data_IF_209249139051
#
_entry.id   IF_209249139051
#
_cell.length_a   1.000
_cell.length_b   1.000
_cell.length_c   1.000
_cell.angle_alpha   90.00
_cell.angle_beta   90.00
_cell.angle_gamma   90.00
#
_symmetry.space_group_name_H-M   'P 1'
#
loop_
_entity.id
_entity.type
_entity.pdbx_description
1 polymer ?
#
# COMPACT_ATOMS: atom_id res chain seq x y z
N UNK A 1 -50.90 -17.05 25.56
CA UNK A 1 -50.15 -18.31 24.82
C UNK A 1 -49.39 -18.62 24.08
N UNK A 2 -48.07 -18.29 24.26
CA UNK A 2 -46.36 -18.27 23.63
C UNK A 2 -46.55 -19.01 22.89
N UNK A 3 -46.24 -18.51 21.50
CA UNK A 3 -45.31 -20.04 20.42
C UNK A 3 -44.52 -18.95 20.03
N UNK A 4 -43.36 -18.97 20.44
CA UNK A 4 -41.96 -18.50 19.66
C UNK A 4 -41.12 -20.17 19.38
N UNK A 5 -40.85 -19.67 17.69
CA UNK A 5 -40.04 -20.99 16.48
C UNK A 5 -39.66 -20.45 15.57
N UNK A 6 -38.02 -19.86 15.86
CA UNK A 6 -36.82 -20.39 15.23
C UNK A 6 -37.34 -19.93 13.92
N UNK A 7 -36.74 -18.47 13.18
CA UNK A 7 -36.48 -18.76 11.96
C UNK A 7 -35.05 -19.12 11.46
N UNK A 8 -35.25 -20.35 11.24
CA UNK A 8 -33.45 -21.02 10.94
C UNK A 8 -33.60 -19.98 8.70
N UNK A 9 -32.89 -19.16 9.00
CA UNK A 9 -32.39 -18.91 7.54
C UNK A 9 -30.60 -19.16 8.11
N UNK A 10 -30.54 -19.82 7.85
CA UNK A 10 -28.56 -19.79 6.97
C UNK A 10 -28.63 -18.86 5.91
N UNK A 11 -27.93 -17.66 6.76
CA UNK A 11 -26.54 -16.77 6.16
C UNK A 11 -26.10 -17.66 5.00
N UNK A 12 -26.67 -17.96 3.72
CA UNK A 12 -26.20 -18.93 2.77
C UNK A 12 -25.42 -17.83 1.94
N UNK A 13 -24.19 -16.82 1.81
CA UNK A 13 -23.26 -16.46 1.13
C UNK A 13 -23.93 -15.93 -0.06
N UNK A 14 -24.59 -14.70 0.08
CA UNK A 14 -25.10 -14.03 -0.87
C UNK A 14 -23.68 -13.07 -1.27
N UNK A 15 -22.79 -13.48 -2.73
CA UNK A 15 -21.98 -13.02 -3.42
C UNK A 15 -21.99 -11.73 -3.34
N UNK A 16 -21.23 -10.58 -2.29
CA UNK A 16 -20.90 -9.33 -2.44
C UNK A 16 -20.07 -9.02 -3.36
N UNK A 17 -20.27 -9.17 -4.61
CA UNK A 17 -19.60 -8.75 -6.23
C UNK A 17 -20.37 -7.28 -6.06
N UNK A 18 -19.79 -6.77 -5.06
CA UNK A 18 -19.67 -5.32 -5.34
C UNK A 18 -18.42 -4.91 -5.70
N UNK A 19 -18.74 -4.42 -6.98
CA UNK A 19 -16.78 -3.41 -6.95
C UNK A 19 -16.03 -2.42 -5.94
N UNK A 20 -15.22 -3.68 -5.55
CA UNK A 20 -14.47 -2.45 -4.30
C UNK A 20 -14.22 -1.13 -4.93
N UNK A 21 -15.10 -0.12 -4.36
CA UNK A 21 -15.38 0.82 -4.79
C UNK A 21 -13.73 1.57 -3.95
N UNK A 22 -13.20 1.75 -5.57
CA UNK A 22 -11.87 2.52 -4.81
C UNK A 22 -11.51 3.62 -4.34
N UNK A 23 -11.51 3.77 -3.20
CA UNK A 23 -11.91 5.14 -2.39
C UNK A 23 -10.05 5.32 -2.70
N UNK A 24 -10.86 7.08 -2.68
CA UNK A 24 -9.21 7.87 -3.40
C UNK A 24 -8.87 8.27 -2.39
N UNK A 25 -7.03 7.65 -2.34
CA UNK A 25 -6.30 8.12 -0.81
C UNK A 25 -6.38 9.57 -0.76
N UNK A 26 -6.66 10.08 0.03
CA UNK A 26 -6.29 11.66 -0.09
C UNK A 26 -4.88 12.10 0.99
N UNK A 27 -4.77 10.58 1.57
CA UNK A 27 -3.58 11.11 2.61
C UNK A 27 -2.36 10.32 1.84
N UNK A 28 -1.48 10.88 2.01
CA UNK A 28 -0.09 10.21 1.57
C UNK A 28 0.52 9.35 1.96
N UNK A 29 0.59 7.91 1.46
CA UNK A 29 1.09 6.49 1.49
C UNK A 29 2.40 6.51 2.22
N UNK A 30 3.13 7.31 1.82
CA UNK A 30 4.85 7.76 2.14
C UNK A 30 5.23 8.97 2.25
N UNK A 31 5.70 9.22 3.22
CA UNK A 31 6.50 10.34 3.41
C UNK A 31 7.57 10.85 3.31
N UNK A 32 8.21 11.24 2.80
CA UNK A 32 9.93 11.89 2.60
C UNK A 32 10.07 12.44 3.60
N UNK A 33 11.36 12.36 4.63
CA UNK A 33 11.28 13.54 5.57
C UNK A 33 12.56 14.85 4.84
N UNK A 34 12.76 16.06 5.21
CA UNK A 34 13.70 16.71 4.34
C UNK A 34 14.73 16.32 4.39
N UNK A 35 15.77 15.65 5.52
CA UNK A 35 16.96 14.96 5.62
C UNK A 35 17.26 13.62 4.78
N UNK A 36 15.71 12.90 4.63
CA UNK A 36 16.26 11.54 3.44
C UNK A 36 16.02 12.31 2.27
N UNK A 37 15.00 13.10 1.91
CA UNK A 37 15.53 13.73 0.47
C UNK A 37 16.80 14.28 0.29
N UNK A 38 17.30 14.84 1.00
CA UNK A 38 18.63 15.73 0.48
C UNK A 38 19.80 14.67 0.46
N UNK A 39 19.34 13.41 1.37
CA UNK A 39 20.41 12.10 0.62
C UNK A 39 20.04 11.34 -0.23
N UNK A 40 18.76 11.11 -0.48
CA UNK A 40 18.11 10.56 -2.52
C UNK A 40 18.90 11.56 -2.93
N UNK A 41 18.59 12.60 -2.90
CA UNK A 41 18.92 13.56 -4.30
C UNK A 41 20.35 13.69 -4.44
N UNK A 42 21.38 13.82 -3.27
CA UNK A 42 22.61 13.85 -3.19
C UNK A 42 23.36 12.26 -3.72
N UNK A 43 22.75 11.65 -3.58
CA UNK A 43 22.91 9.90 -4.31
C UNK A 43 22.33 9.96 -5.74
N UNK A 44 21.61 10.04 -6.14
CA UNK A 44 21.16 10.43 -7.46
C UNK A 44 22.30 11.39 -8.11
N UNK A 45 22.39 12.35 -7.63
CA UNK A 45 23.46 13.52 -8.18
C UNK A 45 24.92 12.97 -8.62
N UNK A 46 25.64 12.13 -7.83
CA UNK A 46 26.52 11.00 -7.33
C UNK A 46 26.76 10.09 -9.32
N UNK A 47 25.93 9.88 -9.19
CA UNK A 47 25.60 8.95 -10.61
C UNK A 47 26.02 9.33 -11.79
N UNK A 48 26.29 9.02 -12.46
CA UNK A 48 26.78 9.43 -14.44
C UNK A 48 25.04 10.13 -15.14
N UNK A 49 24.72 9.42 -14.96
CA UNK A 49 23.40 10.20 -15.58
C UNK A 49 21.86 10.71 -14.66
N UNK A 50 22.16 11.77 -13.89
CA UNK A 50 21.05 11.81 -12.98
C UNK A 50 20.09 12.29 -12.94
N UNK A 51 19.44 13.08 -14.22
CA UNK A 51 18.32 13.37 -14.73
C UNK A 51 17.46 12.69 -15.65
N UNK A 52 17.94 11.08 -15.67
CA UNK A 52 17.17 10.18 -15.78
C UNK A 52 16.87 9.14 -15.23
N UNK A 53 17.05 9.55 -13.64
CA UNK A 53 17.11 8.17 -12.29
C UNK A 53 15.80 8.86 -12.10
N UNK A 54 14.86 7.92 -11.37
CA UNK A 54 13.92 8.12 -10.01
C UNK A 54 13.91 7.01 -9.08
N UNK A 55 13.51 7.34 -8.49
CA UNK A 55 13.55 6.67 -6.45
C UNK A 55 12.62 6.05 -6.97
N UNK A 56 12.85 4.70 -6.84
CA UNK A 56 11.64 3.12 -6.99
C UNK A 56 11.78 3.02 -5.24
N UNK A 57 10.72 2.69 -5.12
CA UNK A 57 10.12 2.55 -3.54
C UNK A 57 9.58 0.88 -3.73
N UNK A 58 10.26 -0.28 -2.79
CA UNK A 58 9.44 -1.50 -3.41
C UNK A 58 9.15 -2.66 -2.33
N UNK A 59 8.21 -3.05 -2.32
CA UNK A 59 7.87 -3.94 -0.69
C UNK A 59 8.64 -5.49 -1.20
N UNK A 60 10.00 -5.74 -0.76
CA UNK A 60 10.34 -7.24 -0.79
C UNK A 60 9.86 -8.23 -0.31
N UNK A 61 9.39 -7.98 0.48
CA UNK A 61 9.23 -9.13 1.69
C UNK A 61 7.67 -8.70 2.65
N UNK A 62 7.08 -9.26 2.99
CA UNK A 62 6.35 -9.20 4.47
C UNK A 62 6.39 -10.73 5.13
N UNK A 63 7.08 -9.81 6.43
CA UNK A 63 7.19 -11.04 8.27
C UNK A 63 6.12 -10.35 9.15
N UNK A 64 4.35 -11.05 9.11
CA UNK A 64 3.82 -11.19 9.48
C UNK A 64 2.99 -9.53 9.44
N UNK A 65 3.20 -8.27 9.94
CA UNK A 65 2.84 -7.54 10.18
C UNK A 65 3.85 -6.26 9.78
N UNK A 66 5.12 -6.22 9.41
CA UNK A 66 5.81 -5.69 9.28
C UNK A 66 6.43 -6.09 7.17
N UNK A 67 6.46 -4.57 6.84
CA UNK A 67 7.01 -5.16 5.27
C UNK A 67 8.45 -4.29 5.36
N UNK A 68 9.13 -5.44 4.18
CA UNK A 68 10.48 -4.95 3.77
C UNK A 68 10.56 -3.92 2.91
N UNK A 69 11.46 -3.18 2.83
CA UNK A 69 11.59 -2.59 1.21
C UNK A 69 12.93 -2.16 0.91
N UNK A 70 13.03 -2.22 -0.60
CA UNK A 70 13.91 -1.78 -1.19
C UNK A 70 14.07 -0.21 -1.66
N UNK A 71 14.71 0.48 -1.96
CA UNK A 71 15.05 1.63 -2.56
C UNK A 71 16.17 1.97 -3.42
N UNK A 72 16.03 1.81 -4.94
CA UNK A 72 16.35 1.79 -6.09
C UNK A 72 16.59 3.06 -6.52
N UNK A 73 17.57 3.32 -7.60
CA UNK A 73 17.15 4.12 -8.87
C UNK A 73 17.04 3.55 -10.07
N UNK A 74 16.33 3.72 -10.71
CA UNK A 74 15.89 3.00 -11.91
C UNK A 74 15.57 3.93 -12.67
N UNK A 75 15.72 4.08 -14.26
CA UNK A 75 15.65 4.67 -15.46
C UNK A 75 14.06 5.20 -15.41
#
# INVERSE_FOLDING_TARGET
MSTEAVNDTATESAADDAPAQLVPISEPIIAISDDALGKIVGVREAEEEPDGLVLRVAVTGVNGVEYAYDLSFEP
#
